data_IF_900279714210
#
_entry.id   IF_900279714210
#
_cell.length_a   1.000
_cell.length_b   1.000
_cell.length_c   1.000
_cell.angle_alpha   90.00
_cell.angle_beta   90.00
_cell.angle_gamma   90.00
#
_symmetry.space_group_name_H-M   'P 1'
#
loop_
_entity.id
_entity.type
_entity.pdbx_description
1 polymer ?
#
# COMPACT_ATOMS: atom_id res chain seq x y z
N UNK A 1 18.96 41.10 73.40
CA UNK A 1 19.11 39.20 73.02
C UNK A 1 17.90 39.14 72.06
N UNK A 2 17.12 39.86 71.97
CA UNK A 2 15.92 39.11 71.06
C UNK A 2 16.19 39.33 69.48
N UNK A 3 17.28 40.42 68.75
CA UNK A 3 17.95 40.18 67.53
C UNK A 3 18.11 39.06 66.85
N UNK A 4 19.02 37.90 67.69
CA UNK A 4 19.83 37.24 67.27
C UNK A 4 19.24 35.80 66.76
N UNK A 5 18.11 35.79 68.01
CA UNK A 5 16.89 34.66 67.53
C UNK A 5 16.09 34.43 66.38
N UNK A 6 15.88 35.86 66.16
CA UNK A 6 15.00 35.81 64.68
C UNK A 6 15.55 35.50 63.64
N UNK A 7 16.71 36.35 63.52
CA UNK A 7 18.14 35.81 62.00
C UNK A 7 18.16 34.65 62.11
N UNK A 8 18.25 33.68 63.37
CA UNK A 8 18.54 32.06 63.50
C UNK A 8 17.49 31.20 62.64
N UNK A 9 15.94 31.47 63.08
CA UNK A 9 14.65 31.35 62.70
C UNK A 9 14.57 31.60 60.80
N UNK A 10 14.90 32.96 60.22
CA UNK A 10 15.15 33.32 59.60
C UNK A 10 15.88 32.82 58.36
N UNK A 11 16.98 32.08 58.87
CA UNK A 11 17.95 31.62 58.29
C UNK A 11 17.60 29.80 57.86
N UNK A 12 16.83 29.46 59.06
CA UNK A 12 16.27 28.18 58.74
C UNK A 12 15.31 27.86 58.04
N UNK A 13 14.06 28.73 57.83
CA UNK A 13 13.34 29.23 57.08
C UNK A 13 13.60 29.05 55.70
N UNK A 14 14.58 29.84 55.44
CA UNK A 14 15.31 29.85 53.66
C UNK A 14 15.74 29.29 53.05
N UNK A 15 16.56 28.13 54.19
CA UNK A 15 17.15 26.70 53.74
C UNK A 15 16.46 25.55 53.69
N UNK A 16 15.41 25.69 54.40
CA UNK A 16 14.26 24.28 54.55
C UNK A 16 13.35 25.02 52.97
N UNK A 17 12.96 26.06 52.75
CA UNK A 17 12.53 26.06 51.07
C UNK A 17 13.31 25.60 49.69
N UNK A 18 14.31 25.45 49.87
CA UNK A 18 15.53 24.56 48.81
C UNK A 18 15.22 23.49 48.56
N UNK A 19 14.78 22.32 49.48
CA UNK A 19 14.57 20.98 49.40
C UNK A 19 13.58 20.36 48.53
N UNK A 20 12.96 21.32 48.25
CA UNK A 20 11.82 20.47 47.17
C UNK A 20 11.39 21.14 45.76
N UNK A 21 12.78 21.75 44.97
CA UNK A 21 13.32 21.34 43.60
C UNK A 21 13.11 20.27 43.10
N UNK A 22 12.51 19.03 43.03
CA UNK A 22 12.53 17.59 42.51
C UNK A 22 12.18 17.76 41.15
N UNK A 23 12.78 18.23 40.29
CA UNK A 23 12.54 18.20 38.56
C UNK A 23 12.12 16.42 38.51
N UNK A 24 10.32 15.90 38.23
CA UNK A 24 9.76 15.33 37.93
C UNK A 24 10.11 15.18 36.57
N UNK A 25 11.24 14.51 35.80
CA UNK A 25 11.48 14.12 34.69
C UNK A 25 10.03 13.27 34.14
N UNK A 26 9.28 14.29 33.30
CA UNK A 26 8.29 13.35 32.59
C UNK A 26 9.06 12.21 31.86
N UNK A 27 9.18 11.13 32.32
CA UNK A 27 9.51 10.35 31.00
C UNK A 27 8.54 9.73 30.52
N UNK A 28 8.20 10.62 29.33
CA UNK A 28 7.45 10.20 28.10
C UNK A 28 8.59 9.06 27.38
N UNK A 29 7.32 7.76 27.33
CA UNK A 29 7.76 6.50 27.72
C UNK A 29 8.33 7.06 25.77
N UNK A 30 9.43 6.04 25.47
CA UNK A 30 9.63 5.93 24.04
C UNK A 30 9.14 5.16 23.54
N UNK A 31 8.17 5.61 22.34
CA UNK A 31 7.65 4.63 21.11
C UNK A 31 8.11 3.54 20.94
N UNK A 32 7.26 2.60 21.25
CA UNK A 32 7.84 0.79 21.37
C UNK A 32 8.77 0.93 19.56
N UNK A 33 9.73 0.44 19.51
CA UNK A 33 10.72 0.20 18.30
C UNK A 33 10.01 -1.12 17.82
N UNK A 34 9.15 -0.73 16.64
CA UNK A 34 8.27 -1.30 15.75
C UNK A 34 9.88 -2.18 14.83
N UNK A 35 10.02 -3.28 14.92
CA UNK A 35 10.68 -4.12 13.32
C UNK A 35 10.44 -3.29 12.37
N UNK A 36 11.50 -2.41 12.06
CA UNK A 36 11.34 -2.29 10.21
C UNK A 36 11.19 -3.53 9.79
N UNK A 37 10.39 -3.37 9.17
CA UNK A 37 9.90 -5.04 7.73
C UNK A 37 10.69 -4.68 6.40
N UNK A 38 11.83 -4.95 6.67
CA UNK A 38 12.74 -4.86 5.27
C UNK A 38 12.05 -5.89 5.06
N UNK A 39 12.08 -6.11 2.98
CA UNK A 39 11.89 -7.38 2.12
C UNK A 39 13.07 -7.13 1.32
N UNK A 40 13.32 -8.09 0.58
CA UNK A 40 14.15 -8.27 0.19
C UNK A 40 14.27 -7.54 -1.25
N UNK A 41 15.29 -7.51 -1.96
CA UNK A 41 15.07 -6.90 -3.29
C UNK A 41 14.51 -7.51 -4.32
N UNK A 42 13.94 -6.86 -4.96
CA UNK A 42 12.32 -7.27 -6.02
C UNK A 42 13.07 -7.97 -7.49
N UNK A 43 13.06 -9.11 -7.49
CA UNK A 43 13.70 -9.94 -8.50
C UNK A 43 12.37 -10.48 -9.36
N UNK A 44 12.32 -10.41 -10.74
CA UNK A 44 11.70 -10.55 -11.59
C UNK A 44 11.97 -11.80 -12.83
N UNK A 45 10.48 -12.73 -12.73
CA UNK A 45 10.53 -13.41 -13.98
C UNK A 45 8.85 -13.05 -15.19
N UNK A 46 8.99 -13.65 -16.07
CA UNK A 46 8.27 -13.72 -16.91
C UNK A 46 7.23 -14.48 -16.78
N UNK A 47 5.96 -13.87 -16.14
CA UNK A 47 5.06 -14.62 -16.08
C UNK A 47 3.75 -15.12 -17.29
N UNK A 48 3.14 -15.96 -17.90
CA UNK A 48 2.23 -15.84 -18.67
C UNK A 48 1.32 -16.49 -18.50
N UNK A 49 -0.28 -15.81 -18.66
CA UNK A 49 -1.39 -16.20 -18.15
C UNK A 49 -1.86 -17.14 -19.33
N UNK A 50 -2.40 -18.76 -18.30
CA UNK A 50 -2.45 -19.96 -19.27
C UNK A 50 -4.21 -19.80 -19.80
N UNK A 51 -4.76 -18.75 -19.67
CA UNK A 51 -5.93 -19.07 -20.45
C UNK A 51 -6.09 -17.93 -21.56
N UNK A 52 -5.13 -16.98 -21.23
CA UNK A 52 -5.47 -15.62 -22.36
C UNK A 52 -4.12 -14.89 -22.70
N UNK A 53 -3.02 -15.82 -22.47
CA UNK A 53 -1.68 -15.93 -23.08
C UNK A 53 -0.82 -14.36 -22.92
N UNK A 54 -1.48 -13.44 -22.43
CA UNK A 54 -0.95 -12.36 -21.73
C UNK A 54 0.20 -12.84 -20.51
N UNK A 55 0.89 -11.27 -20.62
CA UNK A 55 2.90 -11.83 -20.08
C UNK A 55 2.79 -10.01 -19.45
N UNK A 56 3.70 -10.68 -18.16
CA UNK A 56 3.85 -9.64 -17.24
C UNK A 56 5.13 -10.07 -16.42
N UNK A 57 5.97 -9.36 -15.86
CA UNK A 57 6.72 -9.30 -14.96
C UNK A 57 6.50 -9.75 -13.43
N UNK A 58 6.58 -10.69 -13.11
CA UNK A 58 6.10 -11.10 -11.58
C UNK A 58 7.03 -11.84 -10.91
N UNK A 59 7.22 -11.05 -9.64
CA UNK A 59 8.13 -10.83 -8.61
C UNK A 59 8.41 -12.27 -8.00
N UNK A 60 9.75 -13.06 -7.93
CA UNK A 60 9.69 -14.39 -7.53
C UNK A 60 9.49 -15.11 -6.31
N UNK A 61 9.17 -13.56 -5.65
CA UNK A 61 8.53 -13.86 -4.16
C UNK A 61 7.15 -14.39 -4.12
N UNK A 62 6.67 -14.49 -5.33
CA UNK A 62 4.93 -14.24 -5.03
C UNK A 62 4.39 -15.43 -6.37
N UNK A 63 3.91 -16.12 -5.68
CA UNK A 63 3.42 -16.95 -6.45
C UNK A 63 1.45 -17.27 -6.65
N UNK A 64 1.24 -17.28 -7.62
CA UNK A 64 0.14 -17.59 -8.80
C UNK A 64 -0.87 -19.04 -8.48
N UNK A 65 -2.26 -18.25 -8.40
CA UNK A 65 -3.02 -19.18 -8.47
C UNK A 65 -4.04 -19.18 -9.14
N UNK A 66 -4.19 -19.63 -9.99
CA UNK A 66 -5.02 -19.31 -11.34
C UNK A 66 -6.21 -20.16 -10.72
N UNK A 67 -7.55 -19.24 -10.72
CA UNK A 67 -8.99 -20.04 -10.07
C UNK A 67 -10.26 -20.44 -11.34
N UNK A 68 -9.93 -19.53 -12.28
CA UNK A 68 -10.76 -19.64 -13.44
C UNK A 68 -10.12 -18.37 -14.57
N UNK A 69 -10.56 -19.08 -15.83
CA UNK A 69 -9.91 -18.18 -17.10
C UNK A 69 -10.30 -16.90 -16.98
N UNK A 70 -11.09 -16.22 -16.01
CA UNK A 70 -11.31 -15.00 -15.65
C UNK A 70 -10.82 -14.16 -14.60
N UNK A 71 -10.46 -14.85 -13.78
CA UNK A 71 -9.28 -14.31 -12.61
C UNK A 71 -8.53 -15.32 -11.79
N UNK A 72 -7.31 -14.96 -11.55
CA UNK A 72 -6.16 -15.48 -10.67
C UNK A 72 -5.77 -14.20 -9.52
N UNK A 73 -4.93 -15.14 -8.48
CA UNK A 73 -4.51 -14.32 -7.69
C UNK A 73 -2.52 -14.57 -7.49
N UNK A 74 -2.41 -13.26 -7.03
CA UNK A 74 -0.59 -13.12 -7.29
C UNK A 74 -0.90 -13.01 -5.70
N UNK A 75 -0.14 -14.27 -5.12
CA UNK A 75 -0.17 -14.37 -3.28
C UNK A 75 1.73 -13.51 -2.70
N UNK A 76 1.40 -12.85 -1.81
CA UNK A 76 2.42 -12.75 -0.69
C UNK A 76 3.11 -13.13 0.51
N UNK A 77 3.10 -14.28 0.94
CA UNK A 77 2.66 -14.62 1.51
C UNK A 77 3.07 -13.98 2.99
N UNK A 78 4.48 -13.58 2.96
CA UNK A 78 5.43 -12.93 3.76
C UNK A 78 4.69 -11.25 3.94
N UNK A 79 3.99 -10.57 3.13
CA UNK A 79 3.00 -9.76 3.53
C UNK A 79 1.83 -9.74 3.89
N UNK A 80 1.43 -10.98 3.67
CA UNK A 80 0.18 -10.98 3.95
C UNK A 80 -1.13 -10.37 3.39
N UNK A 81 -1.03 -10.40 2.08
CA UNK A 81 -1.19 -10.08 1.19
C UNK A 81 -1.55 -10.60 -0.29
N UNK A 82 -2.38 -10.31 -1.37
CA UNK A 82 -2.96 -10.73 -1.95
C UNK A 82 -3.38 -10.04 -3.46
N UNK A 83 -2.83 -10.02 -4.37
CA UNK A 83 -3.20 -9.18 -5.30
C UNK A 83 -4.58 -10.00 -6.33
N UNK A 84 -5.21 -9.41 -6.65
CA UNK A 84 -6.76 -10.20 -7.18
C UNK A 84 -6.87 -9.01 -8.53
N UNK A 85 -6.21 -10.26 -9.90
CA UNK A 85 -6.65 -9.86 -11.29
C UNK A 85 -7.81 -10.67 -11.86
N UNK A 86 -8.87 -9.73 -12.45
CA UNK A 86 -9.76 -10.29 -12.76
C UNK A 86 -9.57 -9.89 -14.74
N UNK A 87 -9.52 -10.77 -15.50
CA UNK A 87 -9.49 -10.90 -16.98
C UNK A 87 -11.37 -10.32 -17.09
N UNK A 88 -11.47 -9.76 -17.85
CA UNK A 88 -12.36 -9.81 -19.16
C UNK A 88 -12.29 -9.10 -20.30
N UNK A 89 -13.36 -9.84 -21.27
CA UNK A 89 -13.18 -9.43 -22.68
C UNK A 89 -13.77 -8.22 -22.80
N UNK A 90 -13.49 -7.24 -23.99
CA UNK A 90 -14.25 -6.04 -24.15
C UNK A 90 -14.99 -6.79 -25.67
N UNK A 91 -16.16 -6.76 -25.88
CA UNK A 91 -17.08 -6.63 -26.69
C UNK A 91 -18.06 -5.49 -26.72
N UNK A 92 -17.75 -4.47 -27.26
CA UNK A 92 -18.53 -3.33 -27.35
C UNK A 92 -19.05 -2.74 -25.94
N UNK A 93 -18.44 -3.10 -24.89
CA UNK A 93 -18.81 -2.48 -23.81
C UNK A 93 -17.49 -2.05 -22.53
N UNK A 94 -16.89 -1.64 -23.69
CA UNK A 94 -15.73 -1.00 -22.91
C UNK A 94 -15.62 0.26 -21.74
N UNK A 95 -16.75 0.89 -22.12
CA UNK A 95 -17.11 2.60 -21.56
C UNK A 95 -17.56 1.84 -19.77
N UNK A 96 -18.51 0.69 -20.18
CA UNK A 96 -19.00 -0.26 -18.47
C UNK A 96 -17.90 -0.62 -17.75
N UNK A 97 -17.17 -1.16 -18.23
CA UNK A 97 -15.60 -1.77 -17.37
C UNK A 97 -14.69 -0.86 -17.54
N UNK A 98 -14.51 0.46 -17.90
CA UNK A 98 -14.23 1.32 -17.26
C UNK A 98 -14.61 1.88 -16.27
N UNK A 99 -16.03 2.45 -15.77
CA UNK A 99 -17.13 2.88 -15.04
C UNK A 99 -16.99 1.62 -14.09
N UNK A 100 -16.69 0.34 -14.28
CA UNK A 100 -17.19 -0.49 -13.54
C UNK A 100 -15.53 -0.64 -12.52
N UNK A 101 -14.34 -0.34 -13.54
CA UNK A 101 -12.86 -0.66 -12.31
C UNK A 101 -12.91 0.85 -11.68
N UNK A 102 -13.69 2.27 -11.78
CA UNK A 102 -13.48 3.26 -11.30
C UNK A 102 -14.83 3.31 -10.15
N UNK A 103 -15.69 2.74 -10.40
CA UNK A 103 -16.54 2.33 -9.28
C UNK A 103 -16.24 1.70 -7.95
N UNK A 104 -15.80 0.35 -8.55
CA UNK A 104 -14.78 -0.25 -7.08
C UNK A 104 -13.85 0.42 -6.80
N UNK A 105 -13.21 1.17 -7.33
CA UNK A 105 -11.83 2.14 -6.40
C UNK A 105 -12.61 2.92 -6.08
N UNK A 106 -13.99 4.03 -5.92
CA UNK A 106 -14.24 5.08 -5.36
C UNK A 106 -14.82 4.43 -4.19
N UNK A 107 -15.62 3.06 -4.36
CA UNK A 107 -16.65 2.68 -3.60
C UNK A 107 -15.39 2.11 -2.50
N UNK A 108 -14.56 1.22 -2.64
CA UNK A 108 -13.63 1.11 -1.62
C UNK A 108 -12.90 2.18 -0.80
N UNK A 109 -12.89 3.14 -1.59
CA UNK A 109 -12.30 4.23 -0.58
C UNK A 109 -12.74 5.35 -0.17
N UNK A 110 -14.39 5.64 -0.07
CA UNK A 110 -15.14 6.26 0.45
C UNK A 110 -14.42 6.97 1.62
N UNK A 111 -13.71 6.68 2.17
CA UNK A 111 -13.36 6.83 4.05
C UNK A 111 -11.52 7.62 3.74
N UNK A 112 -11.02 7.03 2.05
CA UNK A 112 -9.57 7.73 2.31
C UNK A 112 -9.24 8.74 2.30
N UNK A 113 -8.07 9.56 2.85
CA UNK A 113 -7.79 10.81 2.85
C UNK A 113 -7.47 11.55 1.54
N UNK A 114 -6.85 10.43 0.80
CA UNK A 114 -6.70 10.55 -0.51
C UNK A 114 -6.27 9.61 -1.94
N UNK A 115 -7.07 9.85 -2.99
CA UNK A 115 -7.55 9.20 -4.25
C UNK A 115 -5.97 9.79 -5.38
N UNK A 116 -4.94 8.93 -5.59
CA UNK A 116 -3.88 9.43 -6.95
C UNK A 116 -4.29 8.55 -7.79
N UNK A 117 -4.34 9.63 -8.52
CA UNK A 117 -4.93 9.02 -10.09
C UNK A 117 -3.70 8.67 -11.03
N UNK A 118 -3.18 8.12 -11.80
CA UNK A 118 -1.79 8.10 -12.66
C UNK A 118 -2.21 7.40 -13.89
N UNK A 119 -2.39 8.07 -15.09
CA UNK A 119 -2.67 7.44 -16.34
C UNK A 119 -1.53 6.55 -16.85
N UNK A 120 -1.82 5.77 -17.26
CA UNK A 120 -0.48 4.77 -17.70
C UNK A 120 -1.30 4.61 -19.84
N UNK A 121 -0.05 5.18 -20.47
CA UNK A 121 0.01 5.38 -21.65
C UNK A 121 1.08 4.48 -22.57
N UNK A 122 0.93 3.40 -23.14
CA UNK A 122 2.23 2.63 -23.98
C UNK A 122 1.47 2.30 -25.30
N UNK A 123 1.68 3.29 -26.35
CA UNK A 123 1.32 3.02 -27.24
C UNK A 123 2.19 1.50 -28.38
N UNK A 124 3.22 1.50 -27.77
CA UNK A 124 4.17 0.39 -28.79
C UNK A 124 3.38 -1.01 -28.11
N UNK A 125 3.44 -0.92 -26.88
CA UNK A 125 2.28 -2.42 -27.15
C UNK A 125 1.23 -2.16 -26.20
N UNK A 126 0.64 -1.48 -26.92
CA UNK A 126 -0.92 -0.55 -26.76
C UNK A 126 -1.67 -0.84 -25.52
N UNK A 127 -0.80 -0.83 -24.42
CA UNK A 127 -1.66 -0.97 -22.92
C UNK A 127 -1.76 0.11 -22.51
N UNK A 128 -3.45 0.58 -22.46
CA UNK A 128 -3.69 1.77 -21.79
C UNK A 128 -4.33 1.69 -20.53
N UNK A 129 -4.27 2.43 -19.74
CA UNK A 129 -4.50 2.32 -18.27
C UNK A 129 -4.76 3.30 -17.30
N UNK A 130 -5.31 2.92 -16.26
CA UNK A 130 -5.00 4.39 -14.88
C UNK A 130 -4.57 3.08 -13.70
N UNK A 131 -3.26 3.74 -12.77
CA UNK A 131 -3.09 3.38 -11.91
C UNK A 131 -3.34 4.04 -10.54
N UNK A 132 -4.20 3.54 -9.87
CA UNK A 132 -4.74 4.60 -8.26
C UNK A 132 -3.87 3.60 -7.03
N UNK A 133 -3.41 4.35 -6.72
CA UNK A 133 -3.09 4.83 -5.59
C UNK A 133 -3.73 5.38 -4.42
N UNK A 134 -4.20 4.40 -2.85
CA UNK A 134 -5.35 5.14 -2.07
C UNK A 134 -4.11 5.08 -1.01
N UNK A 135 -4.34 6.31 -0.28
CA UNK A 135 -3.27 6.99 0.51
C UNK A 135 -4.31 7.70 1.92
N UNK A 136 -3.55 7.71 3.21
CA UNK A 136 -4.55 8.11 4.19
C UNK A 136 -3.78 7.26 5.56
N UNK A 137 -4.23 7.94 6.60
CA UNK A 137 -3.96 7.69 8.23
C UNK A 137 -4.80 6.55 7.82
N UNK A 138 -5.91 6.08 7.22
CA UNK A 138 -7.31 4.72 7.23
C UNK A 138 -6.88 3.81 6.27
N UNK A 139 -6.63 3.78 5.35
CA UNK A 139 -6.30 2.79 4.28
C UNK A 139 -4.53 3.27 3.13
N UNK A 140 -4.18 1.94 3.32
CA UNK A 140 -3.39 2.17 1.88
C UNK A 140 -3.62 0.97 1.10
N UNK A 141 -3.91 1.12 -0.46
CA UNK A 141 -4.27 0.11 -1.15
C UNK A 141 -4.18 0.89 -2.91
N UNK A 142 -3.67 -0.13 -3.69
CA UNK A 142 -3.16 -0.30 -5.14
C UNK A 142 -4.14 -0.59 -5.54
N UNK A 143 -4.73 -0.30 -6.92
CA UNK A 143 -5.01 -0.65 -7.51
C UNK A 143 -4.93 -0.52 -9.34
N UNK A 144 -5.20 -0.91 -10.36
CA UNK A 144 -4.93 -0.26 -11.55
C UNK A 144 -5.85 -1.29 -12.79
N UNK A 145 -6.24 -0.73 -13.60
CA UNK A 145 -6.65 -1.34 -15.03
C UNK A 145 -6.06 -1.17 -16.21
N UNK A 146 -6.10 -1.90 -16.65
CA UNK A 146 -5.25 -2.40 -18.07
C UNK A 146 -6.07 -2.81 -19.35
N UNK A 147 -5.73 -2.25 -20.50
CA UNK A 147 -6.70 -2.64 -21.91
C UNK A 147 -6.01 -2.41 -22.99
N UNK A 148 -6.29 -2.91 -24.08
CA UNK A 148 -5.75 -2.49 -25.88
C UNK A 148 -6.74 -1.66 -26.24
N UNK A 149 -7.86 -1.51 -25.19
CA UNK A 149 -8.77 -1.04 -26.23
C UNK A 149 -10.05 -1.65 -27.13
N UNK A 150 -9.76 -3.13 -27.37
CA UNK A 150 -10.57 -4.06 -28.18
C UNK A 150 -10.60 -5.49 -27.87
N UNK A 151 -9.55 -5.85 -26.95
CA UNK A 151 -10.11 -7.15 -26.60
C UNK A 151 -9.91 -7.46 -25.13
N UNK A 152 -8.93 -7.31 -24.62
CA UNK A 152 -8.57 -7.44 -23.45
C UNK A 152 -8.80 -5.90 -22.27
N UNK A 153 -9.30 -6.66 -21.37
CA UNK A 153 -9.28 -5.88 -20.07
C UNK A 153 -9.16 -6.50 -18.49
N UNK A 154 -8.15 -5.74 -18.07
CA UNK A 154 -7.61 -6.48 -17.10
C UNK A 154 -7.57 -5.59 -15.73
N UNK A 155 -8.12 -5.92 -14.52
CA UNK A 155 -8.01 -4.72 -13.25
C UNK A 155 -7.62 -5.93 -12.37
N UNK A 156 -6.44 -4.85 -11.31
CA UNK A 156 -5.58 -5.50 -10.77
C UNK A 156 -5.86 -4.93 -9.26
N UNK A 157 -5.90 -5.94 -7.95
CA UNK A 157 -6.69 -5.06 -6.58
C UNK A 157 -5.63 -5.49 -5.37
N UNK A 158 -5.11 -4.76 -4.78
CA UNK A 158 -4.52 -5.35 -3.37
C UNK A 158 -5.23 -5.55 -2.77
N UNK A 159 -5.16 -6.54 -1.92
CA UNK A 159 -6.07 -6.51 -0.13
C UNK A 159 -5.08 -7.34 0.70
N UNK A 160 -4.91 -6.86 1.89
CA UNK A 160 -4.14 -7.32 3.07
C UNK A 160 -5.26 -8.25 4.24
N UNK A 161 -4.70 -9.06 4.38
CA UNK A 161 -5.58 -9.81 5.31
C UNK A 161 -5.21 -10.08 6.53
N UNK A 162 -4.30 -9.27 6.78
CA UNK A 162 -4.19 -8.56 8.54
C UNK A 162 -4.96 -7.53 9.30
N UNK A 163 -5.13 -7.77 10.03
CA UNK A 163 -6.23 -6.81 10.98
C UNK A 163 -5.60 -5.42 10.61
N UNK A 164 -6.05 -4.00 10.58
CA UNK A 164 -5.52 -2.79 9.77
C UNK A 164 -4.82 -2.71 11.76
N UNK A 165 -3.41 -2.73 11.49
CA UNK A 165 -2.52 -1.90 12.04
C UNK A 165 -1.72 -1.31 10.84
N UNK A 166 -1.67 0.11 10.46
CA UNK A 166 -0.98 1.14 9.15
C UNK A 166 0.49 1.13 9.31
N UNK A 167 0.63 1.19 10.56
CA UNK A 167 2.59 1.31 10.75
C UNK A 167 3.00 0.02 10.23
N UNK A 168 2.06 -1.31 10.14
CA UNK A 168 2.49 -2.35 9.71
C UNK A 168 2.40 -3.00 8.87
N UNK A 169 1.60 -2.65 7.81
CA UNK A 169 1.50 -2.55 6.23
C UNK A 169 1.90 -1.60 5.52
N UNK A 170 2.68 0.03 5.73
CA UNK A 170 2.75 0.35 4.80
C UNK A 170 3.88 -0.51 4.31
N UNK A 171 5.70 -0.80 4.89
CA UNK A 171 6.53 -1.26 4.18
C UNK A 171 5.70 -2.05 3.15
N UNK A 172 4.81 -3.11 3.20
CA UNK A 172 4.25 -4.43 2.47
C UNK A 172 3.47 -3.32 1.23
N UNK A 173 2.72 -2.38 2.00
CA UNK A 173 2.16 -1.76 0.39
C UNK A 173 2.75 -1.12 -0.23
N UNK A 174 4.03 -0.47 0.21
CA UNK A 174 5.10 0.29 -0.55
C UNK A 174 5.73 -0.51 -1.98
N UNK A 175 5.98 -2.07 -0.88
CA UNK A 175 6.80 -2.67 -1.89
C UNK A 175 6.26 -3.76 -2.72
N UNK A 176 4.51 -3.97 -2.70
CA UNK A 176 3.68 -4.52 -3.73
C UNK A 176 3.09 -3.34 -4.35
N UNK A 177 2.96 -2.24 -3.92
CA UNK A 177 3.02 -1.09 -5.37
C UNK A 177 3.76 -1.22 -6.43
N UNK A 178 5.26 -1.10 -5.92
CA UNK A 178 5.79 -1.11 -6.81
C UNK A 178 6.16 -2.11 -7.84
N UNK A 179 5.87 -3.62 -7.27
CA UNK A 179 5.77 -4.40 -7.88
C UNK A 179 4.44 -4.43 -8.91
N UNK A 180 3.37 -3.70 -8.64
CA UNK A 180 2.11 -4.02 -9.21
C UNK A 180 2.20 -2.79 -10.47
N UNK A 181 3.25 -1.54 -10.42
CA UNK A 181 3.48 -0.61 -10.94
C UNK A 181 4.45 -1.53 -12.20
N UNK A 182 5.21 -2.46 -11.90
CA UNK A 182 6.39 -3.25 -12.99
C UNK A 182 5.12 -4.16 -13.89
N UNK A 183 4.37 -4.74 -13.08
CA UNK A 183 3.29 -5.61 -13.90
C UNK A 183 2.67 -5.00 -14.94
N UNK A 184 2.02 -3.60 -14.58
CA UNK A 184 1.67 -3.00 -15.85
C UNK A 184 2.29 -2.19 -16.46
N UNK A 185 3.81 -1.86 -16.50
CA UNK A 185 4.75 -1.59 -17.11
C UNK A 185 5.07 -2.82 -18.17
N UNK A 186 5.60 -3.68 -17.88
CA UNK A 186 5.74 -4.95 -18.09
C UNK A 186 5.00 -5.94 -19.35
N UNK A 187 3.07 -5.46 -19.00
CA UNK A 187 2.12 -6.20 -19.25
C UNK A 187 2.37 -6.39 -20.60
N UNK A 188 2.40 -7.53 -21.91
CA UNK A 188 2.20 -7.54 -23.12
C UNK A 188 0.37 -8.42 -23.32
N UNK A 189 -0.21 -8.26 -24.34
CA UNK A 189 -1.13 -8.65 -24.80
C UNK A 189 -0.68 -9.82 -25.77
N UNK A 190 -1.38 -10.74 -25.48
CA UNK A 190 -0.98 -11.97 -27.07
C UNK A 190 -1.42 -10.78 -28.40
N UNK A 191 -0.47 -10.72 -29.50
CA UNK A 191 -1.06 -10.40 -30.32
C UNK A 191 -1.57 -11.12 -31.56
N UNK A 192 -2.73 -10.56 -31.47
CA UNK A 192 -3.80 -11.47 -32.27
C UNK A 192 -3.12 -11.12 -33.89
N UNK A 193 -2.01 -12.13 -34.33
CA UNK A 193 -1.84 -12.19 -35.75
C UNK A 193 -2.78 -11.77 -36.73
N UNK A 194 -2.89 -10.84 -37.68
CA UNK A 194 -3.91 -10.70 -38.50
C UNK A 194 -3.41 -11.17 -39.96
#
# INVERSE_FOLDING_TARGET
MFQKTFALYGAAFLGALLVLGSCKKETTPRPNAYLALEYPQQEYQSYENSYHHFTFDLNKTASVKEIKSTAFEVHYPEMKATIFMNYKTVDNNLDALLKDAQKLTYEHFIKADEIIEQPYLNEEDRVYGMFYHVGGNAATNVQFYATDSVKNFVVASLYFYAKPNFDSILPASNYIQQDMRKMLESLRWEQTKK
#
